data_IF_562886944995
#
_entry.id   IF_562886944995
#
_cell.length_a   1.000
_cell.length_b   1.000
_cell.length_c   1.000
_cell.angle_alpha   90.00
_cell.angle_beta   90.00
_cell.angle_gamma   90.00
#
_symmetry.space_group_name_H-M   'P 1'
#
loop_
_entity.id
_entity.type
_entity.pdbx_description
1 polymer ?
#
# COMPACT_ATOMS: atom_id res chain seq x y z
N UNK A 1 -7.54 17.60 5.69
CA UNK A 1 -8.47 17.73 4.87
C UNK A 1 -7.52 17.59 3.58
N UNK A 2 -8.04 16.53 2.36
CA UNK A 2 -7.72 16.94 1.12
C UNK A 2 -9.01 17.65 -0.19
N UNK A 3 -9.06 18.12 -0.60
CA UNK A 3 -10.29 18.65 -1.25
C UNK A 3 -9.84 18.06 -2.94
N UNK A 4 -10.71 17.43 -3.43
CA UNK A 4 -10.67 17.25 -4.69
C UNK A 4 -11.15 18.38 -5.64
N UNK A 5 -10.58 18.80 -6.45
CA UNK A 5 -10.83 19.95 -7.77
C UNK A 5 -11.09 19.14 -8.80
N UNK A 6 -11.78 19.42 -9.79
CA UNK A 6 -12.57 19.09 -10.73
C UNK A 6 -13.14 20.04 -11.75
N UNK A 7 -12.89 19.48 -13.39
CA UNK A 7 -13.53 20.71 -14.29
C UNK A 7 -14.45 19.77 -15.26
N UNK A 8 -15.18 20.13 -15.40
CA UNK A 8 -16.33 19.26 -16.05
C UNK A 8 -16.53 19.44 -18.17
N UNK A 9 -17.06 18.67 -18.76
CA UNK A 9 -16.87 18.73 -20.13
C UNK A 9 -17.37 20.11 -20.57
N UNK A 10 -18.04 20.79 -20.07
CA UNK A 10 -18.78 21.81 -20.24
C UNK A 10 -17.43 23.11 -19.86
N UNK A 11 -16.46 22.54 -19.24
CA UNK A 11 -15.60 23.90 -18.55
C UNK A 11 -15.75 24.34 -16.95
N UNK A 12 -17.02 23.81 -16.13
CA UNK A 12 -17.62 24.29 -14.75
C UNK A 12 -16.37 23.74 -13.83
N UNK A 13 -15.69 24.66 -13.07
CA UNK A 13 -14.83 23.89 -12.03
C UNK A 13 -16.04 23.42 -10.80
N UNK A 14 -15.25 22.71 -10.38
CA UNK A 14 -16.06 22.13 -9.21
C UNK A 14 -14.96 22.00 -8.23
N UNK A 15 -15.04 22.25 -6.50
CA UNK A 15 -14.44 21.61 -5.40
C UNK A 15 -14.93 21.46 -4.63
N UNK A 16 -14.44 20.44 -3.76
CA UNK A 16 -15.80 19.53 -2.67
C UNK A 16 -14.49 18.41 -2.44
N UNK A 17 -14.92 17.83 -0.75
CA UNK A 17 -14.63 16.86 -0.33
C UNK A 17 -14.59 15.75 -0.87
N UNK A 18 -13.20 15.18 -0.82
CA UNK A 18 -12.68 13.57 -1.88
C UNK A 18 -13.40 12.87 -1.41
N UNK A 19 -14.01 12.00 -2.32
CA UNK A 19 -14.91 10.91 -2.31
C UNK A 19 -13.99 9.87 -0.99
N UNK A 20 -14.74 9.25 -0.23
CA UNK A 20 -13.94 8.04 0.46
C UNK A 20 -14.87 6.71 0.25
N UNK A 21 -16.19 6.96 -0.48
CA UNK A 21 -16.82 5.34 -1.19
C UNK A 21 -17.40 5.54 -2.44
N UNK A 22 -17.37 4.25 -3.06
CA UNK A 22 -17.73 4.13 -4.37
C UNK A 22 -19.32 4.84 -4.70
N UNK A 23 -19.97 4.66 -3.50
CA UNK A 23 -21.20 5.50 -3.65
C UNK A 23 -21.79 6.71 -3.39
N UNK A 24 -20.43 8.07 -3.08
CA UNK A 24 -20.61 9.07 -2.77
C UNK A 24 -20.52 9.96 -4.46
N UNK A 25 -21.56 10.81 -4.45
CA UNK A 25 -22.00 10.92 -5.34
C UNK A 25 -21.32 12.66 -5.69
N UNK A 26 -19.80 12.35 -5.88
CA UNK A 26 -19.29 14.02 -6.08
C UNK A 26 -19.60 15.00 -6.42
N UNK A 27 -20.17 15.39 -7.51
CA UNK A 27 -20.69 16.50 -8.53
C UNK A 27 -22.03 16.75 -7.63
N UNK A 28 -22.96 16.32 -7.12
CA UNK A 28 -23.73 16.70 -5.61
C UNK A 28 -23.43 17.24 -4.65
N UNK A 29 -22.33 17.11 -4.13
CA UNK A 29 -21.39 17.84 -2.79
C UNK A 29 -20.70 18.75 -3.43
N UNK A 30 -20.06 18.56 -4.35
CA UNK A 30 -19.06 19.60 -4.66
C UNK A 30 -19.57 21.35 -5.65
N UNK A 31 -19.11 22.14 -4.90
CA UNK A 31 -19.29 23.43 -5.10
C UNK A 31 -18.79 23.62 -6.46
N UNK A 32 -19.39 24.22 -7.47
CA UNK A 32 -19.34 24.94 -8.91
C UNK A 32 -18.31 26.18 -8.11
N UNK A 33 -17.61 26.84 -8.47
CA UNK A 33 -16.98 27.95 -8.43
C UNK A 33 -17.24 28.83 -10.09
N UNK A 34 -17.23 28.46 -10.71
CA UNK A 34 -17.09 29.25 -12.06
C UNK A 34 -17.07 28.43 -13.08
N UNK A 35 -16.84 28.98 -14.62
CA UNK A 35 -17.07 28.27 -16.00
C UNK A 35 -16.00 28.83 -16.56
N UNK A 36 -14.88 28.23 -17.14
CA UNK A 36 -14.20 28.44 -17.91
C UNK A 36 -14.30 28.35 -19.40
N UNK A 37 -15.14 29.89 -19.66
CA UNK A 37 -15.03 29.48 -21.22
C UNK A 37 -13.80 30.30 -22.41
N UNK A 38 -13.61 29.25 -23.64
CA UNK A 38 -12.88 29.15 -24.45
C UNK A 38 -11.31 28.60 -24.29
N UNK A 39 -11.29 27.82 -23.07
CA UNK A 39 -10.29 27.21 -22.81
C UNK A 39 -9.50 25.65 -23.35
N UNK A 40 -8.40 25.66 -24.02
CA UNK A 40 -8.19 24.33 -24.64
C UNK A 40 -7.38 23.10 -23.39
N UNK A 41 -6.96 23.96 -22.99
CA UNK A 41 -6.08 23.03 -21.73
C UNK A 41 -6.64 23.70 -20.29
N UNK A 42 -6.42 22.90 -19.45
CA UNK A 42 -6.26 23.41 -17.87
C UNK A 42 -5.44 22.20 -17.17
N UNK A 43 -4.57 22.44 -16.14
CA UNK A 43 -3.65 21.86 -15.28
C UNK A 43 -3.64 22.55 -14.04
N UNK A 44 -3.07 21.41 -13.15
CA UNK A 44 -2.58 22.15 -11.74
C UNK A 44 -1.20 21.98 -11.94
N UNK A 45 -0.75 22.93 -10.94
CA UNK A 45 1.02 22.60 -10.69
C UNK A 45 0.99 21.93 -9.31
N UNK A 46 2.22 21.03 -9.04
CA UNK A 46 2.41 20.71 -7.87
C UNK A 46 2.28 21.62 -6.31
N UNK A 47 2.05 22.67 -6.77
CA UNK A 47 2.21 24.12 -5.64
C UNK A 47 0.88 24.50 -5.72
N UNK A 48 -0.05 24.06 -6.63
CA UNK A 48 -1.62 24.62 -6.27
C UNK A 48 -2.08 25.47 -7.36
N UNK A 49 -1.33 25.59 -8.35
CA UNK A 49 -1.49 26.98 -9.16
C UNK A 49 -2.71 26.06 -10.20
N UNK A 50 -3.57 27.44 -10.66
CA UNK A 50 -3.81 26.60 -11.95
C UNK A 50 -3.55 26.98 -13.47
N UNK A 51 -3.64 26.61 -14.07
CA UNK A 51 -2.97 26.76 -15.47
C UNK A 51 -3.68 27.04 -16.79
N UNK A 52 -4.23 27.64 -17.71
CA UNK A 52 -5.18 27.47 -19.11
C UNK A 52 -4.58 28.16 -19.88
N UNK A 53 -4.48 27.56 -20.97
CA UNK A 53 -4.82 28.07 -22.24
C UNK A 53 -5.82 28.75 -22.84
N UNK A 54 -6.09 30.32 -23.32
CA UNK A 54 -7.23 30.40 -23.68
C UNK A 54 -6.56 31.35 -25.09
N UNK A 55 -7.54 31.93 -25.49
CA UNK A 55 -6.93 32.72 -27.02
C UNK A 55 -5.81 32.03 -27.65
N UNK A 56 -5.23 31.26 -27.35
CA UNK A 56 -3.37 30.79 -28.02
C UNK A 56 -2.53 31.37 -27.03
N UNK A 57 -3.24 31.92 -25.76
CA UNK A 57 -1.87 33.09 -24.35
C UNK A 57 -2.35 31.55 -23.62
N UNK A 58 -1.66 31.78 -22.27
CA UNK A 58 -1.13 30.78 -20.89
C UNK A 58 -1.52 31.63 -20.26
N UNK A 59 -2.60 31.50 -19.22
CA UNK A 59 -2.54 32.37 -17.74
C UNK A 59 -2.56 31.50 -16.52
N UNK A 60 -1.92 31.87 -15.79
CA UNK A 60 -2.04 31.33 -14.62
C UNK A 60 -2.34 32.12 -13.25
N UNK A 61 -2.75 31.51 -11.86
CA UNK A 61 -3.08 31.90 -11.01
C UNK A 61 -3.54 30.99 -10.02
N UNK A 62 -4.30 31.31 -8.61
CA UNK A 62 -4.74 30.38 -7.57
C UNK A 62 -6.42 30.06 -8.04
N UNK A 63 -5.90 28.31 -7.38
CA UNK A 63 -7.59 28.11 -7.43
C UNK A 63 -8.50 28.89 -6.76
N UNK A 64 -9.66 29.30 -7.49
CA UNK A 64 -11.05 29.89 -7.01
C UNK A 64 -11.14 29.22 -5.86
N UNK A 65 -11.56 30.37 -4.37
CA UNK A 65 -11.97 29.90 -3.21
C UNK A 65 -13.12 30.17 -3.08
N UNK A 66 -13.80 31.72 -3.93
CA UNK A 66 -15.16 31.86 -4.08
C UNK A 66 -16.25 31.54 -5.26
N UNK A 67 -17.38 31.27 -5.04
CA UNK A 67 -18.32 31.25 -5.94
C UNK A 67 -18.23 32.55 -6.95
N UNK A 68 -18.64 32.47 -8.00
CA UNK A 68 -19.17 33.12 -9.37
C UNK A 68 -17.92 33.77 -9.44
N UNK A 69 -16.73 33.89 -9.25
CA UNK A 69 -15.53 34.46 -9.80
C UNK A 69 -14.76 34.19 -11.19
N UNK A 70 -15.01 35.15 -12.06
CA UNK A 70 -14.43 35.38 -13.40
C UNK A 70 -12.56 34.84 -13.09
N UNK A 71 -12.34 33.85 -12.96
CA UNK A 71 -10.52 33.38 -12.70
C UNK A 71 -9.49 34.01 -13.53
N UNK A 72 -10.16 34.67 -14.75
CA UNK A 72 -9.06 35.41 -15.68
C UNK A 72 -9.09 36.97 -14.95
N UNK A 73 -9.99 37.18 -14.05
CA UNK A 73 -9.48 38.66 -13.32
C UNK A 73 -9.00 38.41 -12.39
N UNK A 74 -8.40 37.15 -12.20
CA UNK A 74 -7.38 37.37 -10.80
C UNK A 74 -6.08 36.41 -11.40
N UNK A 75 -6.33 35.92 -12.75
CA UNK A 75 -5.16 34.91 -13.26
C UNK A 75 -3.79 35.89 -14.34
N UNK A 76 -2.94 36.02 -14.18
CA UNK A 76 -2.06 36.41 -14.81
C UNK A 76 -1.17 35.57 -16.31
N UNK A 77 -1.44 36.57 -17.03
CA UNK A 77 -1.01 35.79 -18.80
C UNK A 77 0.76 35.75 -18.19
N UNK A 78 0.89 34.46 -18.24
CA UNK A 78 2.35 34.23 -18.53
C UNK A 78 3.07 33.92 -19.85
N UNK A 79 2.58 33.48 -20.46
CA UNK A 79 2.88 33.45 -22.08
C UNK A 79 1.60 33.63 -23.23
N UNK A 80 2.47 34.24 -24.03
CA UNK A 80 1.77 34.93 -25.62
C UNK A 80 1.52 33.79 -26.64
N UNK A 81 0.57 33.67 -27.39
CA UNK A 81 0.40 33.55 -28.95
C UNK A 81 0.92 32.40 -29.05
N UNK A 82 1.71 31.60 -28.62
CA UNK A 82 2.24 30.33 -29.02
C UNK A 82 1.55 29.12 -28.41
N UNK A 83 0.67 29.14 -27.43
CA UNK A 83 -0.28 28.14 -26.47
C UNK A 83 -0.86 27.55 -27.19
N UNK A 84 -2.16 27.72 -28.28
CA UNK A 84 -2.33 27.50 -29.17
C UNK A 84 -1.80 26.28 -30.24
N UNK A 85 -0.58 26.29 -30.07
CA UNK A 85 -0.03 24.70 -30.79
C UNK A 85 0.78 23.75 -29.77
N UNK A 86 0.00 23.82 -28.46
CA UNK A 86 0.16 22.67 -27.78
C UNK A 86 -0.71 21.86 -28.21
N UNK A 87 -0.64 20.73 -27.76
CA UNK A 87 -1.14 19.55 -28.01
C UNK A 87 -1.78 18.67 -26.41
N UNK A 88 -0.63 18.94 -25.52
CA UNK A 88 -0.20 18.14 -24.19
C UNK A 88 0.11 19.43 -23.31
N UNK A 89 -0.59 19.12 -22.25
CA UNK A 89 0.49 20.26 -21.19
C UNK A 89 0.43 19.14 -20.02
N UNK A 90 1.35 19.20 -19.10
CA UNK A 90 1.60 18.59 -17.73
C UNK A 90 2.42 18.69 -16.48
N UNK A 91 2.71 19.26 -15.57
CA UNK A 91 4.01 19.29 -14.53
C UNK A 91 4.59 17.68 -14.26
N UNK A 92 5.51 17.11 -14.44
CA UNK A 92 6.41 16.50 -13.46
C UNK A 92 6.02 17.13 -12.31
N UNK A 93 6.48 16.25 -10.98
CA UNK A 93 5.92 16.26 -9.66
C UNK A 93 7.01 17.03 -8.71
N UNK A 94 8.21 17.71 -9.94
CA UNK A 94 9.35 18.52 -9.48
C UNK A 94 8.79 20.15 -9.90
N UNK A 95 7.84 19.85 -10.44
CA UNK A 95 7.75 21.10 -10.91
C UNK A 95 7.83 21.63 -12.12
N UNK A 96 8.84 21.24 -12.74
CA UNK A 96 8.91 21.50 -14.45
C UNK A 96 7.30 21.23 -15.10
N UNK A 97 7.51 22.02 -16.30
CA UNK A 97 6.39 22.01 -17.65
C UNK A 97 6.74 21.09 -18.69
N UNK A 98 5.86 20.38 -18.85
CA UNK A 98 5.91 19.36 -19.88
C UNK A 98 4.91 19.99 -21.31
N UNK A 99 5.83 19.99 -21.92
CA UNK A 99 4.74 20.46 -23.78
C UNK A 99 4.46 19.82 -24.81
N UNK A 100 3.56 19.09 -25.36
CA UNK A 100 4.09 18.49 -26.70
C UNK A 100 3.32 19.43 -27.99
N UNK A 101 3.73 19.53 -28.78
CA UNK A 101 2.97 20.79 -29.66
C UNK A 101 2.34 19.97 -31.11
N UNK A 102 1.65 20.18 -31.71
CA UNK A 102 0.86 19.61 -32.47
C UNK A 102 1.54 18.76 -33.62
N UNK A 103 2.58 19.49 -34.04
CA UNK A 103 3.69 18.63 -34.72
C UNK A 103 4.76 18.07 -34.46
N UNK A 104 4.43 17.42 -33.14
CA UNK A 104 5.02 16.44 -32.24
C UNK A 104 6.67 16.64 -31.48
N UNK A 105 7.10 18.15 -31.44
CA UNK A 105 8.43 18.45 -31.18
C UNK A 105 7.59 18.77 -29.38
N UNK A 106 8.80 18.17 -28.64
CA UNK A 106 8.13 17.78 -27.10
C UNK A 106 9.44 19.25 -26.62
N UNK A 107 8.58 19.86 -25.18
CA UNK A 107 9.43 20.69 -24.14
C UNK A 107 9.59 20.30 -22.71
N UNK A 108 10.20 20.53 -22.19
CA UNK A 108 10.78 20.99 -20.76
C UNK A 108 10.99 21.53 -20.30
N UNK A 109 10.75 22.25 -19.13
CA UNK A 109 11.46 23.62 -18.41
C UNK A 109 10.81 23.71 -17.24
N UNK A 110 11.40 25.22 -16.72
CA UNK A 110 10.28 25.58 -15.43
C UNK A 110 9.55 26.52 -16.23
N UNK A 111 8.21 26.26 -14.82
CA UNK A 111 7.29 26.97 -15.21
C UNK A 111 7.16 28.24 -15.88
N UNK A 112 6.25 28.98 -16.36
CA UNK A 112 5.93 30.09 -17.19
C UNK A 112 5.93 31.23 -15.70
N UNK A 113 6.16 32.19 -15.81
CA UNK A 113 6.68 33.37 -15.41
C UNK A 113 5.93 35.06 -15.70
N UNK A 114 6.35 34.70 -17.17
CA UNK A 114 6.58 36.13 -17.58
C UNK A 114 6.08 35.61 -19.06
N UNK A 115 4.79 36.66 -19.62
CA UNK A 115 4.11 36.93 -21.53
C UNK A 115 5.41 37.59 -22.39
N UNK A 116 6.58 38.07 -21.90
CA UNK A 116 7.38 38.49 -22.96
C UNK A 116 8.33 37.52 -23.28
N UNK A 117 8.53 36.26 -22.53
CA UNK A 117 9.59 35.29 -23.14
C UNK A 117 8.88 34.34 -23.39
N UNK A 118 9.30 34.04 -24.80
CA UNK A 118 8.96 32.61 -25.54
C UNK A 118 9.20 31.34 -25.16
N UNK A 119 8.79 30.61 -24.15
CA UNK A 119 8.81 29.66 -23.31
C UNK A 119 9.70 28.25 -23.84
N UNK A 120 9.06 28.02 -25.42
CA UNK A 120 9.53 27.23 -25.50
C UNK A 120 10.97 27.28 -26.85
N UNK A 121 11.33 29.15 -26.81
CA UNK A 121 12.67 29.24 -27.36
C UNK A 121 13.31 29.58 -26.51
N UNK A 122 13.22 30.17 -25.69
CA UNK A 122 14.18 30.57 -24.80
C UNK A 122 14.02 30.49 -23.16
N UNK A 123 13.25 29.48 -22.57
CA UNK A 123 13.02 28.90 -21.46
C UNK A 123 12.84 27.41 -21.46
N UNK A 124 12.65 26.79 -21.97
CA UNK A 124 12.30 25.47 -22.41
C UNK A 124 13.65 24.80 -23.25
N UNK A 125 14.08 23.58 -22.62
CA UNK A 125 14.63 22.96 -23.43
C UNK A 125 13.90 21.85 -24.43
N UNK A 126 14.01 22.30 -25.52
CA UNK A 126 13.77 21.60 -26.53
C UNK A 126 14.51 20.43 -26.29
N UNK A 127 13.29 19.26 -26.39
CA UNK A 127 13.85 17.71 -26.23
C UNK A 127 14.41 16.88 -27.54
N UNK A 128 15.49 17.37 -28.26
CA UNK A 128 15.88 16.65 -29.35
C UNK A 128 15.88 15.21 -29.24
N UNK A 129 15.22 14.73 -30.54
CA UNK A 129 15.38 12.67 -30.26
C UNK A 129 15.85 12.89 -31.60
N UNK A 130 17.05 12.64 -31.85
CA UNK A 130 17.81 12.50 -33.07
C UNK A 130 19.26 12.65 -33.08
N UNK A 131 20.29 12.25 -32.82
CA UNK A 131 21.57 12.88 -33.90
C UNK A 131 22.38 13.64 -32.90
N UNK A 132 23.56 13.35 -32.38
CA UNK A 132 24.63 13.78 -31.85
C UNK A 132 24.71 14.71 -30.53
N UNK A 133 25.24 14.44 -29.55
CA UNK A 133 25.74 14.94 -28.40
C UNK A 133 25.81 16.66 -28.74
N UNK A 134 25.22 17.38 -27.33
CA UNK A 134 25.93 17.82 -26.08
C UNK A 134 24.62 18.60 -25.17
N UNK A 135 24.27 18.40 -24.37
CA UNK A 135 24.57 17.35 -23.23
C UNK A 135 23.37 17.05 -22.62
N UNK A 136 23.54 16.34 -21.20
CA UNK A 136 22.19 15.95 -20.15
C UNK A 136 20.94 15.31 -20.35
N UNK A 137 20.57 15.98 -21.66
CA UNK A 137 19.18 15.55 -22.20
C UNK A 137 19.03 14.17 -22.32
N UNK A 138 17.99 13.44 -21.50
CA UNK A 138 18.19 11.80 -22.01
C UNK A 138 17.05 12.21 -23.69
N UNK A 139 17.41 10.85 -24.45
CA UNK A 139 16.54 10.78 -25.46
C UNK A 139 15.14 9.75 -25.44
N UNK A 140 14.12 10.50 -25.36
CA UNK A 140 12.71 9.62 -24.81
C UNK A 140 11.87 9.33 -25.61
N UNK A 141 11.82 9.54 -27.09
CA UNK A 141 11.16 8.48 -28.01
C UNK A 141 10.59 9.65 -29.31
N UNK A 142 9.66 9.11 -30.25
CA UNK A 142 9.72 10.01 -31.23
C UNK A 142 7.94 9.95 -31.22
N UNK A 143 7.09 10.88 -32.09
CA UNK A 143 5.48 10.45 -32.51
C UNK A 143 4.46 10.94 -30.86
N UNK A 144 5.54 11.48 -30.34
CA UNK A 144 4.17 11.95 -29.13
C UNK A 144 3.30 12.30 -29.23
N UNK A 145 2.62 12.95 -30.81
CA UNK A 145 1.60 13.22 -30.80
C UNK A 145 0.35 12.56 -31.02
N UNK A 146 0.77 11.07 -31.55
CA UNK A 146 -0.36 10.26 -31.66
C UNK A 146 -0.76 10.20 -29.80
N UNK A 147 -0.56 10.41 -28.90
CA UNK A 147 -1.38 10.41 -27.86
C UNK A 147 -2.14 11.09 -27.37
N UNK A 148 -3.16 11.19 -26.51
CA UNK A 148 -4.07 11.78 -25.61
C UNK A 148 -3.60 12.51 -24.46
N UNK A 149 -3.05 11.75 -23.48
CA UNK A 149 -2.80 12.46 -22.88
C UNK A 149 -1.39 11.52 -21.61
N UNK A 150 -0.83 12.34 -20.97
CA UNK A 150 0.30 11.37 -20.00
C UNK A 150 0.58 11.92 -18.84
N UNK A 151 1.05 11.23 -18.00
CA UNK A 151 1.18 11.62 -16.41
C UNK A 151 2.44 11.29 -16.20
N UNK A 152 3.24 11.33 -15.29
CA UNK A 152 4.24 10.68 -14.66
C UNK A 152 3.28 9.95 -13.00
N UNK A 153 3.39 8.21 -13.18
CA UNK A 153 3.22 8.00 -12.13
C UNK A 153 4.23 7.59 -11.51
N UNK A 154 4.38 7.15 -9.88
CA UNK A 154 5.24 6.61 -9.34
C UNK A 154 4.81 5.02 -9.60
N UNK A 155 5.90 4.11 -9.92
CA UNK A 155 5.76 2.66 -10.33
C UNK A 155 5.64 2.22 -8.71
N UNK A 156 4.65 1.32 -8.25
CA UNK A 156 4.08 0.81 -7.03
C UNK A 156 3.86 -0.81 -7.23
N UNK A 157 4.30 -1.51 -7.94
CA UNK A 157 3.56 -2.73 -8.41
C UNK A 157 5.32 -3.54 -7.99
N UNK A 158 4.88 -4.00 -7.16
CA UNK A 158 6.20 -4.76 -6.33
C UNK A 158 6.63 -6.46 -7.34
N UNK A 159 7.66 -6.46 -7.33
CA UNK A 159 8.13 -7.39 -8.17
C UNK A 159 8.75 -8.36 -7.56
N UNK A 160 9.77 -7.84 -6.59
CA UNK A 160 10.36 -9.27 -5.41
C UNK A 160 10.82 -7.94 -3.97
N UNK A 161 10.76 -9.02 -3.19
CA UNK A 161 11.41 -8.29 -2.05
C UNK A 161 13.15 -8.63 -2.25
N UNK A 162 13.42 -7.16 -1.83
CA UNK A 162 14.91 -7.74 -1.65
C UNK A 162 15.74 -7.68 -0.17
N UNK A 163 15.10 -7.68 0.77
CA UNK A 163 15.38 -7.54 2.24
C UNK A 163 14.01 -7.24 2.80
N UNK A 164 13.96 -8.00 4.29
CA UNK A 164 12.96 -7.97 4.74
C UNK A 164 13.08 -7.57 6.47
N UNK A 165 12.85 -7.37 7.20
CA UNK A 165 12.87 -7.21 9.30
C UNK A 165 11.87 -6.58 9.25
N UNK A 166 11.43 -8.06 10.34
CA UNK A 166 10.31 -7.77 11.53
C UNK A 166 10.81 -6.69 12.84
N UNK A 167 9.87 -6.32 13.35
CA UNK A 167 10.20 -5.55 14.36
C UNK A 167 9.70 -6.00 15.89
N UNK A 168 9.90 -7.28 16.01
CA UNK A 168 8.98 -7.93 17.26
C UNK A 168 9.13 -7.06 18.53
N UNK A 169 9.99 -6.22 19.02
CA UNK A 169 9.77 -5.04 20.08
C UNK A 169 8.56 -3.84 20.25
N UNK A 170 7.75 -3.97 19.00
CA UNK A 170 6.48 -3.37 18.12
C UNK A 170 5.39 -4.23 18.41
N UNK A 171 5.79 -5.77 18.50
CA UNK A 171 4.24 -6.44 18.50
C UNK A 171 3.35 -6.39 19.18
N UNK A 172 2.48 -7.31 18.90
CA UNK A 172 0.95 -6.84 19.65
C UNK A 172 0.47 -8.15 19.81
N UNK A 173 0.27 -9.04 21.27
CA UNK A 173 -0.90 -10.00 21.11
C UNK A 173 -1.99 -9.30 21.36
N UNK A 174 -3.02 -9.67 20.27
CA UNK A 174 -4.33 -9.24 20.05
C UNK A 174 -5.49 -10.04 21.01
N UNK A 175 -4.92 -11.17 20.68
CA UNK A 175 -6.04 -11.84 21.56
C UNK A 175 -5.11 -13.38 21.94
N UNK A 176 -5.72 -14.40 23.34
CA UNK A 176 -5.18 -15.35 23.84
C UNK A 176 -6.31 -15.71 24.18
N UNK A 177 -6.20 -17.11 23.13
CA UNK A 177 -7.44 -17.95 24.01
C UNK A 177 -6.94 -19.60 24.35
N UNK A 178 -7.38 -20.29 25.59
CA UNK A 178 -7.45 -21.63 25.54
C UNK A 178 -7.74 -22.38 24.64
N UNK A 179 -7.47 -22.93 23.78
CA UNK A 179 -7.94 -24.76 22.95
C UNK A 179 -7.33 -25.78 23.16
N UNK A 180 -8.55 -26.81 23.40
CA UNK A 180 -8.29 -28.34 24.13
C UNK A 180 -8.41 -28.61 22.90
N UNK A 181 -7.11 -29.48 22.61
CA UNK A 181 -5.91 -30.44 21.63
C UNK A 181 -6.32 -31.72 21.79
N UNK A 182 -6.28 -32.13 23.09
CA UNK A 182 -7.00 -33.18 23.80
C UNK A 182 -7.77 -33.70 24.83
N UNK A 183 -8.67 -34.61 24.72
CA UNK A 183 -9.41 -34.69 26.09
C UNK A 183 -9.74 -36.31 25.96
N UNK A 184 -9.45 -37.00 27.44
CA UNK A 184 -9.88 -38.28 27.80
C UNK A 184 -10.31 -38.31 28.83
N UNK A 185 -11.43 -39.05 29.12
CA UNK A 185 -12.15 -39.68 30.51
C UNK A 185 -11.71 -41.31 30.90
N UNK A 186 -11.40 -41.30 32.04
CA UNK A 186 -11.29 -42.73 32.70
C UNK A 186 -11.81 -42.59 33.81
N UNK A 187 -12.47 -44.04 33.68
CA UNK A 187 -13.75 -44.24 34.61
C UNK A 187 -13.21 -45.48 35.42
N UNK A 188 -13.23 -45.75 36.58
CA UNK A 188 -13.37 -46.85 37.39
C UNK A 188 -14.11 -46.80 38.21
N UNK A 189 -15.76 -47.16 37.29
CA UNK A 189 -16.69 -46.93 38.62
C UNK A 189 -17.36 -48.60 39.11
N UNK A 190 -17.13 -49.83 38.79
CA UNK A 190 -16.65 -50.84 39.11
C UNK A 190 -15.64 -51.86 39.70
N UNK A 191 -14.51 -51.27 39.81
CA UNK A 191 -13.20 -51.90 40.88
C UNK A 191 -13.31 -51.40 41.94
N UNK A 192 -12.51 -52.25 42.99
CA UNK A 192 -12.29 -51.66 44.36
C UNK A 192 -11.17 -51.17 44.20
N UNK A 193 -10.22 -51.59 43.22
CA UNK A 193 -9.06 -51.29 43.06
C UNK A 193 -8.69 -49.97 42.30
N UNK A 194 -7.70 -49.58 42.13
CA UNK A 194 -7.27 -48.39 41.39
C UNK A 194 -6.51 -48.36 40.29
N UNK A 195 -7.40 -47.79 38.95
CA UNK A 195 -7.17 -47.72 37.82
C UNK A 195 -5.97 -47.29 37.45
N UNK A 196 -5.09 -47.85 36.50
CA UNK A 196 -3.49 -47.22 36.35
C UNK A 196 -3.65 -47.21 34.50
N UNK A 197 -3.65 -45.85 34.16
CA UNK A 197 -3.30 -45.66 32.74
C UNK A 197 -2.27 -44.58 32.35
N UNK A 198 -1.94 -44.33 31.23
CA UNK A 198 -1.01 -43.28 30.22
C UNK A 198 -2.20 -42.44 30.10
N UNK A 199 -2.11 -41.44 29.66
CA UNK A 199 -2.55 -40.10 29.06
C UNK A 199 -1.67 -39.42 27.71
N UNK A 200 -1.42 -40.63 26.45
CA UNK A 200 -0.24 -39.91 26.09
C UNK A 200 -1.06 -39.67 24.41
N UNK A 201 -0.06 -38.52 24.03
CA UNK A 201 -1.09 -37.71 22.75
C UNK A 201 0.02 -37.03 21.80
N UNK A 202 -0.36 -36.71 20.57
CA UNK A 202 1.31 -36.45 19.79
C UNK A 202 -0.12 -35.75 18.97
N UNK A 203 -0.25 -34.57 18.55
CA UNK A 203 -0.73 -33.61 17.78
C UNK A 203 -0.55 -32.43 17.21
N UNK A 204 -0.62 -32.08 16.06
CA UNK A 204 -0.52 -31.05 14.96
C UNK A 204 -1.63 -29.70 14.89
N UNK A 205 -1.29 -28.76 15.25
CA UNK A 205 -2.37 -27.73 15.34
C UNK A 205 -1.73 -26.70 13.88
N UNK A 206 -2.81 -26.40 12.82
CA UNK A 206 -2.37 -25.26 12.14
C UNK A 206 -2.46 -23.46 12.28
N UNK A 207 -1.34 -23.40 12.00
CA UNK A 207 -0.93 -21.99 12.62
C UNK A 207 -0.96 -21.04 10.73
N UNK A 208 -1.62 -19.95 10.77
CA UNK A 208 -1.22 -18.77 9.64
C UNK A 208 -0.75 -17.68 9.31
N UNK A 209 -0.50 -17.24 8.58
CA UNK A 209 0.81 -16.22 8.54
C UNK A 209 0.41 -15.21 7.16
N UNK A 210 -0.48 -13.93 7.28
CA UNK A 210 -0.24 -13.35 6.43
C UNK A 210 0.58 -11.85 6.56
N UNK A 211 0.63 -10.90 5.29
CA UNK A 211 1.57 -9.53 5.66
C UNK A 211 0.34 -8.60 4.79
N UNK A 212 0.30 -7.54 6.06
CA UNK A 212 -0.53 -6.51 5.15
C UNK A 212 0.70 -5.03 4.82
N UNK A 213 0.39 -4.17 3.95
CA UNK A 213 1.32 -3.89 3.71
C UNK A 213 0.63 -2.45 3.31
N UNK A 214 1.61 -1.01 3.37
CA UNK A 214 1.35 0.48 3.12
C UNK A 214 0.23 0.65 1.92
N UNK A 215 -0.84 1.52 1.61
CA UNK A 215 -1.63 1.63 0.74
C UNK A 215 -0.57 2.28 -0.37
N UNK A 216 -1.58 1.55 -1.24
CA UNK A 216 -1.08 1.77 -2.94
C UNK A 216 0.06 1.16 -3.13
N UNK A 217 0.71 0.39 -2.78
CA UNK A 217 1.50 -0.96 -2.98
C UNK A 217 0.55 -1.90 -3.61
N UNK A 218 0.87 -2.55 -4.99
CA UNK A 218 0.10 -3.40 -5.24
C UNK A 218 1.01 -4.65 -5.96
N UNK A 219 0.90 -6.19 -5.95
CA UNK A 219 1.32 -6.64 -6.52
C UNK A 219 0.31 -7.16 -8.34
N UNK A 220 1.09 -7.97 -8.87
CA UNK A 220 0.68 -8.35 -10.07
C UNK A 220 -0.62 -9.41 -9.80
N UNK A 221 -1.60 -9.36 -10.01
CA UNK A 221 -2.84 -10.38 -10.05
C UNK A 221 -2.44 -11.97 -10.27
N UNK A 222 -2.09 -12.38 -9.42
CA UNK A 222 -1.86 -13.89 -9.21
C UNK A 222 -0.52 -14.13 -9.03
N UNK A 223 0.28 -12.64 -9.04
CA UNK A 223 1.97 -13.15 -8.66
C UNK A 223 2.33 -13.65 -7.10
N UNK A 224 3.54 -15.01 -6.78
CA UNK A 224 3.88 -15.01 -5.92
C UNK A 224 5.63 -14.89 -5.82
N UNK A 225 5.22 -13.83 -4.72
CA UNK A 225 6.22 -13.13 -4.45
C UNK A 225 6.75 -13.53 -2.80
N UNK A 226 8.37 -14.61 -3.03
CA UNK A 226 8.20 -15.14 -1.88
C UNK A 226 9.54 -14.72 -1.70
N UNK A 227 9.67 -14.49 -0.25
CA UNK A 227 11.05 -14.08 0.99
C UNK A 227 11.77 -14.73 1.67
N UNK A 228 13.06 -14.99 2.63
CA UNK A 228 13.35 -15.58 3.64
C UNK A 228 13.25 -14.64 4.20
N UNK A 229 12.60 -15.20 5.33
CA UNK A 229 12.95 -14.57 7.02
C UNK A 229 13.02 -15.39 8.40
N UNK A 230 13.38 -14.90 9.23
CA UNK A 230 13.11 -15.50 10.64
C UNK A 230 11.87 -16.29 10.61
N UNK A 231 11.02 -16.10 12.09
CA UNK A 231 9.68 -16.71 12.39
C UNK A 231 9.74 -16.04 13.57
N UNK A 232 8.84 -15.07 13.61
CA UNK A 232 8.59 -14.21 15.06
C UNK A 232 7.31 -15.94 15.89
N UNK A 233 8.42 -15.78 17.22
CA UNK A 233 7.79 -16.66 18.17
C UNK A 233 7.83 -16.27 19.95
N UNK A 234 6.76 -16.94 20.78
CA UNK A 234 6.90 -16.82 21.97
C UNK A 234 7.38 -17.48 22.74
N UNK A 235 8.27 -17.72 23.56
CA UNK A 235 9.00 -18.63 24.38
C UNK A 235 7.95 -18.94 25.23
N UNK A 236 8.24 -19.92 25.80
CA UNK A 236 7.74 -20.90 27.09
C UNK A 236 7.98 -19.99 28.31
N UNK A 237 6.25 -19.60 29.10
CA UNK A 237 6.48 -18.96 30.12
C UNK A 237 7.39 -17.34 29.44
N UNK A 238 7.23 -17.05 28.65
CA UNK A 238 7.50 -15.52 28.26
C UNK A 238 6.43 -14.73 28.15
N UNK A 239 6.77 -13.18 28.04
CA UNK A 239 5.68 -12.26 27.54
C UNK A 239 6.65 -11.59 26.51
N UNK A 240 7.31 -11.86 25.96
CA UNK A 240 8.16 -10.99 25.15
C UNK A 240 7.87 -11.60 24.02
N UNK A 241 7.66 -11.44 22.93
CA UNK A 241 7.59 -11.21 21.28
C UNK A 241 9.09 -11.46 20.66
N UNK A 242 9.60 -12.74 20.23
CA UNK A 242 10.68 -12.86 19.70
C UNK A 242 11.03 -13.35 18.52
N UNK A 243 12.22 -13.41 17.34
CA UNK A 243 12.93 -13.70 16.19
C UNK A 243 13.88 -14.78 16.40
N UNK A 244 12.88 -15.98 15.61
CA UNK A 244 14.19 -17.21 15.81
C UNK A 244 14.81 -16.91 14.42
N UNK A 245 16.21 -16.41 14.58
CA UNK A 245 16.76 -16.18 13.18
C UNK A 245 17.79 -17.37 12.91
N UNK A 246 18.00 -18.44 14.13
CA UNK A 246 18.42 -19.81 13.15
C UNK A 246 17.58 -20.68 12.18
N UNK A 247 15.92 -20.55 12.03
CA UNK A 247 15.51 -21.07 11.59
C UNK A 247 14.88 -19.76 10.16
N UNK A 248 15.28 -19.92 9.41
CA UNK A 248 14.73 -19.92 8.06
C UNK A 248 13.22 -20.12 7.38
N UNK A 249 12.23 -19.41 7.58
CA UNK A 249 11.12 -20.05 6.58
C UNK A 249 11.29 -19.01 5.24
N UNK A 250 10.23 -19.92 3.92
CA UNK A 250 9.96 -19.05 3.09
C UNK A 250 9.07 -18.95 2.93
N UNK A 251 8.45 -17.14 2.86
CA UNK A 251 7.22 -17.03 3.29
C UNK A 251 6.50 -16.44 1.70
N UNK A 252 5.54 -16.62 1.70
CA UNK A 252 4.40 -15.58 0.41
C UNK A 252 4.07 -14.73 0.93
N UNK A 253 4.76 -13.66 0.21
CA UNK A 253 4.26 -12.21 1.04
C UNK A 253 2.39 -12.15 0.38
N UNK A 254 2.16 -12.62 -1.03
CA UNK A 254 1.12 -12.13 -1.87
C UNK A 254 -0.18 -13.59 -1.30
N UNK A 255 -0.06 -14.44 -0.29
CA UNK A 255 -0.71 -15.62 -0.21
C UNK A 255 -0.45 -15.82 1.59
N UNK A 256 -1.99 -16.05 2.50
CA UNK A 256 -1.87 -16.68 3.90
C UNK A 256 -0.97 -18.32 3.21
N UNK A 257 -0.33 -17.97 3.93
CA UNK A 257 1.39 -18.97 4.89
C UNK A 257 0.38 -19.85 5.56
N UNK A 258 0.08 -21.08 5.60
CA UNK A 258 -0.60 -22.06 6.33
C UNK A 258 1.26 -22.83 6.69
N UNK A 259 0.85 -22.98 8.50
CA UNK A 259 2.45 -23.56 9.09
C UNK A 259 1.80 -24.65 10.04
N UNK A 260 2.49 -25.54 10.44
CA UNK A 260 2.36 -26.96 11.39
C UNK A 260 2.82 -26.82 12.84
N UNK A 261 2.03 -26.61 13.78
CA UNK A 261 3.26 -26.77 15.50
C UNK A 261 2.87 -27.92 16.29
N UNK A 262 3.34 -29.06 16.32
CA UNK A 262 2.85 -30.05 17.04
C UNK A 262 3.73 -30.09 18.61
N UNK A 263 2.34 -30.84 19.05
CA UNK A 263 2.56 -31.03 20.80
C UNK A 263 2.36 -32.76 20.83
N UNK A 264 3.13 -32.94 21.64
CA UNK A 264 3.00 -34.84 22.06
C UNK A 264 3.30 -34.22 23.77
N UNK A 265 2.33 -34.76 24.41
CA UNK A 265 2.86 -35.38 26.53
C UNK A 265 2.68 -36.27 26.53
N UNK A 266 3.09 -36.96 27.96
CA UNK A 266 3.00 -38.41 28.23
C UNK A 266 2.79 -38.48 29.87
N UNK A 267 1.76 -38.39 30.33
CA UNK A 267 1.30 -38.06 31.94
C UNK A 267 0.79 -39.46 32.66
N UNK A 268 1.30 -39.92 33.23
CA UNK A 268 0.32 -40.96 34.10
C UNK A 268 -0.45 -40.49 34.92
N UNK A 269 -2.01 -41.72 34.86
CA UNK A 269 -2.93 -41.36 35.17
C UNK A 269 -3.74 -42.28 36.20
N UNK A 270 -3.76 -42.09 37.47
CA UNK A 270 -4.33 -42.76 38.69
C UNK A 270 -5.86 -42.66 39.08
N UNK A 271 -6.64 -43.47 38.83
CA UNK A 271 -8.56 -43.33 38.91
C UNK A 271 -8.72 -44.06 40.01
N UNK A 272 -9.35 -43.33 41.25
CA UNK A 272 -9.65 -44.46 42.51
C UNK A 272 -10.72 -45.13 42.49
N UNK A 273 -10.92 -46.40 42.89
CA UNK A 273 -12.21 -46.83 43.36
C UNK A 273 -13.16 -46.20 43.24
N UNK A 274 -14.21 -46.45 42.50
CA UNK A 274 -15.89 -45.69 42.06
C UNK A 274 -15.52 -43.84 41.94
N UNK A 275 -14.35 -43.78 41.03
CA UNK A 275 -14.02 -42.68 40.40
C UNK A 275 -14.01 -42.35 38.99
N UNK A 276 -13.83 -41.39 38.31
CA UNK A 276 -13.72 -41.09 36.99
C UNK A 276 -12.38 -39.57 37.40
N UNK A 277 -11.81 -39.99 36.39
CA UNK A 277 -10.86 -38.38 35.72
C UNK A 277 -11.01 -38.41 34.90
N UNK A 278 -11.14 -37.01 34.21
CA UNK A 278 -10.88 -36.16 32.89
C UNK A 278 -9.39 -35.55 32.91
N UNK A 279 -8.87 -35.80 31.95
CA UNK A 279 -7.05 -35.22 31.40
C UNK A 279 -7.68 -34.70 29.89
N UNK A 280 -7.55 -33.00 30.07
CA UNK A 280 -6.92 -32.49 29.21
C UNK A 280 -6.15 -31.75 29.16
N UNK A 281 -5.84 -31.84 27.73
CA UNK A 281 -4.63 -31.17 27.35
C UNK A 281 -4.77 -29.99 26.23
N UNK A 282 -5.00 -28.60 26.69
CA UNK A 282 -4.87 -27.05 26.56
C UNK A 282 -3.71 -26.98 25.15
N UNK A 283 -3.65 -26.12 24.69
CA UNK A 283 -2.90 -24.81 24.26
C UNK A 283 -3.03 -23.85 24.34
N UNK A 284 -2.57 -22.51 24.23
CA UNK A 284 -2.80 -20.53 24.10
C UNK A 284 -2.83 -20.72 22.04
N UNK A 285 -3.67 -20.39 22.10
CA UNK A 285 -3.78 -19.80 20.47
C UNK A 285 -4.02 -18.46 20.75
N UNK A 286 -2.74 -17.90 20.04
CA UNK A 286 -2.77 -16.19 20.21
C UNK A 286 -2.54 -15.90 18.21
N UNK A 287 -3.75 -14.71 18.21
CA UNK A 287 -3.55 -13.71 17.35
C UNK A 287 -2.16 -12.47 17.66
N UNK A 288 -1.20 -12.58 16.05
CA UNK A 288 -0.42 -11.59 16.84
C UNK A 288 0.23 -10.52 15.66
N UNK A 289 0.45 -9.23 15.82
CA UNK A 289 0.71 -8.35 14.81
C UNK A 289 2.21 -8.19 15.25
N UNK A 290 2.48 -7.65 14.16
CA UNK A 290 4.17 -7.74 14.39
C UNK A 290 4.14 -6.58 13.13
N UNK A 291 4.94 -5.38 13.19
CA UNK A 291 5.06 -4.53 12.48
C UNK A 291 6.88 -5.01 11.74
N UNK A 292 6.88 -4.58 10.29
CA UNK A 292 8.08 -4.94 9.94
C UNK A 292 8.60 -4.01 8.67
N UNK A 293 9.96 -3.70 8.01
CA UNK A 293 10.08 -3.30 7.04
C UNK A 293 10.64 -4.25 6.09
N UNK A 294 10.04 -3.52 4.59
CA UNK A 294 10.62 -4.62 3.48
C UNK A 294 11.88 -3.11 2.84
N UNK A 295 12.96 -3.88 2.27
CA UNK A 295 13.16 -3.34 0.91
C UNK A 295 12.93 -3.86 -0.39
N UNK A 296 12.02 -3.02 -1.29
CA UNK A 296 11.17 -3.69 -2.34
C UNK A 296 11.66 -3.33 -4.06
N UNK A 297 11.75 -4.22 -4.83
CA UNK A 297 12.29 -3.72 -6.14
C UNK A 297 10.92 -3.56 -7.13
N UNK A 298 10.28 -2.63 -7.70
CA UNK A 298 8.95 -2.47 -8.44
C UNK A 298 9.73 -3.40 -9.75
N UNK A 299 8.01 -3.12 -10.74
CA UNK A 299 8.10 -3.89 -11.88
C UNK A 299 9.01 -3.06 -13.61
N UNK A 300 9.38 -1.96 -13.02
CA UNK A 300 10.39 -1.16 -13.97
C UNK A 300 11.73 -0.97 -12.69
N UNK A 301 11.99 -1.91 -12.25
CA UNK A 301 13.44 -1.90 -11.23
C UNK A 301 13.53 -0.82 -10.52
N UNK A 302 12.38 0.37 -9.76
CA UNK A 302 12.75 1.10 -8.96
C UNK A 302 12.88 0.38 -7.81
N UNK A 303 13.72 0.56 -6.61
CA UNK A 303 14.17 -0.20 -5.62
C UNK A 303 13.76 1.26 -4.18
N UNK A 304 12.84 0.92 -3.58
CA UNK A 304 11.58 1.20 -2.45
C UNK A 304 11.74 0.87 -0.87
N UNK A 305 11.98 1.56 0.32
CA UNK A 305 11.48 0.66 1.18
C UNK A 305 9.90 0.71 1.44
N UNK A 306 8.89 0.00 2.00
CA UNK A 306 8.15 -0.28 2.92
C UNK A 306 7.45 -0.57 3.77
N UNK A 307 6.79 -0.08 4.78
CA UNK A 307 6.73 -0.47 6.01
C UNK A 307 4.84 -1.38 6.00
N UNK A 308 4.58 -2.29 7.34
CA UNK A 308 3.54 -3.22 7.19
C UNK A 308 3.52 -3.77 8.46
N UNK A 309 2.69 -4.76 8.22
CA UNK A 309 2.29 -5.46 9.31
C UNK A 309 1.85 -6.81 9.49
N UNK A 310 2.64 -7.98 9.50
CA UNK A 310 2.65 -9.71 9.53
C UNK A 310 1.04 -9.82 10.71
N UNK A 311 0.59 -10.31 9.93
CA UNK A 311 -0.40 -11.11 11.25
C UNK A 311 -0.33 -12.82 11.08
N UNK A 312 -0.04 -13.07 12.31
CA UNK A 312 -0.09 -14.16 12.95
C UNK A 312 -0.91 -15.04 13.68
N UNK A 313 -1.14 -16.21 13.53
CA UNK A 313 -1.62 -17.19 14.37
C UNK A 313 -1.20 -18.39 14.45
N UNK A 314 -0.40 -18.49 16.18
CA UNK A 314 0.13 -19.22 16.77
C UNK A 314 -0.43 -20.07 18.03
N UNK A 315 -0.22 -21.53 17.71
CA UNK A 315 -0.03 -22.01 19.20
C UNK A 315 1.08 -22.11 20.24
N UNK A 316 1.09 -22.11 21.30
CA UNK A 316 2.22 -22.19 22.59
C UNK A 316 1.76 -22.84 24.09
N UNK A 317 2.40 -22.72 24.80
CA UNK A 317 1.80 -22.65 26.16
C UNK A 317 1.10 -24.52 26.59
N UNK A 318 1.46 -25.25 25.85
CA UNK A 318 0.97 -26.88 26.45
C UNK A 318 0.81 -27.13 27.87
N UNK A 319 -0.25 -27.10 28.28
CA UNK A 319 -0.44 -27.58 29.68
C UNK A 319 -1.61 -29.07 29.78
N UNK A 320 -1.33 -29.94 30.57
CA UNK A 320 -1.92 -31.19 30.65
C UNK A 320 -2.66 -31.13 32.01
N UNK A 321 -3.96 -31.03 32.17
CA UNK A 321 -4.61 -31.26 33.44
C UNK A 321 -5.18 -32.62 33.76
N UNK A 322 -5.48 -32.32 35.20
CA UNK A 322 -6.12 -33.54 35.50
C UNK A 322 -7.72 -33.41 36.62
N UNK A 323 -8.82 -33.57 36.50
CA UNK A 323 -9.78 -33.40 36.95
C UNK A 323 -10.77 -34.28 37.42
N UNK A 324 -11.20 -34.54 38.66
CA UNK A 324 -12.35 -35.07 39.21
C UNK A 324 -13.46 -35.05 38.51
N UNK A 325 -14.06 -36.04 37.75
CA UNK A 325 -15.66 -36.01 37.04
C UNK A 325 -16.79 -36.56 37.87
#
# INVERSE_FOLDING_TARGET
DTVLFSITLDGTMKIGPTPKHYRDDYPAQAFNLTTLENVSHVLCSPEGELFCVRDKDLYRGPIPSKKNVDWFSMARRVGKKDWGKCRILFFHPNGELYVTTINGKFYKGPQPDNEKVSWMNKQATKIKLSGCFVDNSQHLGQNFHQFRYFCFVKDKTISNIISFQFLPEHGQRVSENPEVIEERVYKNKESSVQLKHSFTFDKTVKSSSSFAHEHGFTFEAGAEVKFKAGVPFIGEGETDLKMNLNTTHTWSFTKTNESEVRFSSSSDVEVPPGKAIRVVALVVKANLLVPYRAKVRTIFGSETEIEGTWNGVTHYNLTVTQKDE
#
